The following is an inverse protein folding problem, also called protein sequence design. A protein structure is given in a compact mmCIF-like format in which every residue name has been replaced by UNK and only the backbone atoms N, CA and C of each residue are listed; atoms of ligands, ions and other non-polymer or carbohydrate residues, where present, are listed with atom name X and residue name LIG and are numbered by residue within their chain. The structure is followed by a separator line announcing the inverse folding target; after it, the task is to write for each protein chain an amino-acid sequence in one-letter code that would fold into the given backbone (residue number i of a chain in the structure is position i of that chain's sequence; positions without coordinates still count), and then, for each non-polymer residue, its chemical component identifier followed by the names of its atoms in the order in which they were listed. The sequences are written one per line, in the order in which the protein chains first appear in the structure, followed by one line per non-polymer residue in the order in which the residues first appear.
data_IF_969050209861
#
_entry.id   IF_969050209861
#
_cell.length_a   1.000
_cell.length_b   1.000
_cell.length_c   1.000
_cell.angle_alpha   90.00
_cell.angle_beta   90.00
_cell.angle_gamma   90.00
#
_symmetry.space_group_name_H-M   'P 1'
#
loop_
_entity.id
_entity.type
_entity.pdbx_description
1 polymer ?
#
# COMPACT_ATOMS: atom_id res chain seq x y z
N UNK A 1 22.13 12.66 29.15
CA UNK A 1 21.53 11.63 28.83
C UNK A 1 20.92 10.62 29.55
N UNK A 2 19.21 10.85 28.50
CA UNK A 2 18.30 9.99 29.43
C UNK A 2 17.14 9.61 28.57
N UNK A 3 18.25 9.23 27.30
CA UNK A 3 16.86 8.02 26.51
C UNK A 3 16.59 6.89 26.74
N UNK A 4 15.59 7.11 27.20
CA UNK A 4 14.74 5.57 28.20
C UNK A 4 14.55 5.17 26.42
N UNK A 5 14.82 3.93 26.01
CA UNK A 5 14.81 3.18 25.11
C UNK A 5 13.40 2.88 24.69
N UNK A 6 12.72 3.21 24.02
CA UNK A 6 10.84 2.97 23.54
C UNK A 6 11.47 1.75 22.86
N UNK A 7 11.52 0.44 23.86
CA UNK A 7 11.38 -0.68 23.67
C UNK A 7 9.92 -1.13 23.53
N UNK A 8 9.49 -0.96 22.51
CA UNK A 8 8.28 -1.55 22.77
C UNK A 8 7.62 -0.94 21.14
N UNK A 9 6.37 -1.90 20.45
CA UNK A 9 6.12 -2.01 19.24
C UNK A 9 5.10 -0.57 19.41
N UNK A 10 5.45 0.10 19.20
CA UNK A 10 4.22 1.27 19.28
C UNK A 10 2.89 1.35 18.75
N UNK A 11 2.16 0.11 18.99
CA UNK A 11 0.72 -0.11 17.90
C UNK A 11 0.47 0.29 17.37
N UNK A 12 -0.06 1.82 17.79
CA UNK A 12 -0.33 2.90 17.59
C UNK A 12 0.32 3.65 15.69
N UNK A 13 1.58 3.38 16.11
CA UNK A 13 2.53 3.92 14.73
C UNK A 13 2.13 2.60 13.71
N UNK A 14 1.83 1.47 14.06
CA UNK A 14 2.08 0.38 12.96
C UNK A 14 0.66 0.10 12.65
N UNK A 15 -0.73 1.02 13.46
CA UNK A 15 -2.23 1.26 12.39
C UNK A 15 -1.84 2.58 11.54
N UNK A 16 -0.91 3.67 12.03
CA UNK A 16 -0.65 4.54 11.09
C UNK A 16 -0.11 4.64 9.84
N UNK A 17 0.74 3.20 9.71
CA UNK A 17 1.52 2.41 8.64
C UNK A 17 0.81 2.35 8.16
N UNK A 18 -0.90 1.12 8.35
CA UNK A 18 -1.32 0.47 7.91
C UNK A 18 -2.27 1.23 7.03
N UNK A 19 -2.82 2.41 7.72
CA UNK A 19 -3.77 3.28 7.05
C UNK A 19 -3.45 3.94 5.73
N UNK A 20 -1.86 4.46 6.19
CA UNK A 20 -1.48 5.49 5.02
C UNK A 20 -1.18 4.25 4.04
N UNK A 21 -0.11 2.82 3.98
CA UNK A 21 -0.13 2.14 2.82
C UNK A 21 -1.53 1.70 2.14
N UNK A 22 -2.91 1.47 3.02
CA UNK A 22 -4.22 1.54 2.33
C UNK A 22 -4.38 2.98 1.42
N UNK A 23 -4.35 3.74 1.47
CA UNK A 23 -4.68 5.31 1.06
C UNK A 23 -4.22 5.39 -0.17
N UNK A 24 -2.22 4.79 0.24
CA UNK A 24 -1.05 4.88 -0.93
C UNK A 24 -1.78 3.95 -2.47
N UNK A 25 -2.28 2.57 -1.62
CA UNK A 25 -2.69 1.60 -2.22
C UNK A 25 -3.40 2.31 -3.24
N UNK A 26 -4.55 3.02 -3.01
CA UNK A 26 -5.76 3.02 -3.77
C UNK A 26 -5.60 4.78 -4.28
N UNK A 27 -5.20 4.78 -4.18
CA UNK A 27 -4.25 6.36 -4.80
C UNK A 27 -3.81 5.98 -6.07
N UNK A 28 -2.64 4.63 -6.08
CA UNK A 28 -1.97 3.58 -7.19
C UNK A 28 -3.07 3.14 -7.86
N UNK A 29 -3.97 2.53 -7.48
CA UNK A 29 -5.25 1.92 -8.06
C UNK A 29 -5.98 3.13 -8.88
N UNK A 30 -6.27 4.29 -8.53
CA UNK A 30 -6.81 5.39 -9.23
C UNK A 30 -6.01 5.43 -10.33
N UNK A 31 -4.64 5.81 -9.91
CA UNK A 31 -3.86 6.77 -11.22
C UNK A 31 -3.84 5.57 -12.23
N UNK A 32 -3.57 3.96 -12.22
CA UNK A 32 -3.55 2.53 -12.80
C UNK A 32 -4.89 3.02 -13.84
N UNK A 33 -5.73 2.83 -13.27
CA UNK A 33 -6.97 2.87 -14.17
C UNK A 33 -7.51 4.74 -14.95
N UNK A 34 -6.56 5.56 -14.38
CA UNK A 34 -6.99 6.57 -15.17
C UNK A 34 -5.99 6.65 -16.66
N UNK A 35 -4.49 5.85 -16.43
CA UNK A 35 -3.92 5.49 -17.22
C UNK A 35 -4.59 4.44 -18.48
N UNK A 36 -5.52 3.31 -17.89
CA UNK A 36 -6.10 2.38 -18.87
C UNK A 36 -7.05 3.54 -19.67
N UNK A 37 -7.83 4.18 -18.77
CA UNK A 37 -9.21 5.37 -19.41
C UNK A 37 -8.75 6.19 -20.54
N UNK A 38 -6.91 6.43 -20.27
CA UNK A 38 -6.09 7.74 -20.95
C UNK A 38 -5.11 6.93 -21.66
N UNK A 39 -5.42 5.92 -22.48
CA UNK A 39 -4.35 4.98 -23.21
C UNK A 39 -4.12 5.52 -24.10
N UNK A 40 -2.92 5.82 -24.83
CA UNK A 40 -2.36 6.65 -26.20
C UNK A 40 -2.73 5.40 -27.04
N UNK A 41 -3.95 5.70 -28.12
CA UNK A 41 -4.13 5.45 -29.50
C UNK A 41 -5.55 5.02 -29.15
N UNK A 42 -6.17 4.43 -28.38
CA UNK A 42 -7.59 4.30 -27.99
C UNK A 42 -8.33 5.52 -28.35
N UNK A 43 -9.58 4.64 -29.08
CA UNK A 43 -10.74 5.24 -29.57
C UNK A 43 -10.96 5.88 -30.71
N UNK A 44 -9.64 5.86 -31.83
CA UNK A 44 -9.77 6.06 -33.23
C UNK A 44 -9.41 7.37 -33.40
N UNK A 45 -8.83 8.27 -32.52
CA UNK A 45 -7.64 9.46 -32.44
C UNK A 45 -6.53 8.96 -33.45
N UNK A 46 -6.30 9.83 -34.66
CA UNK A 46 -5.33 9.51 -35.88
C UNK A 46 -4.08 9.57 -35.68
N UNK A 47 -3.76 10.04 -34.21
CA UNK A 47 -3.07 9.62 -33.88
C UNK A 47 -2.31 8.41 -33.11
N UNK A 48 -2.82 7.34 -33.41
CA UNK A 48 -2.27 6.14 -32.91
C UNK A 48 -2.31 4.81 -33.89
N UNK A 49 -3.04 5.13 -35.05
CA UNK A 49 -3.18 4.93 -36.72
C UNK A 49 -1.95 4.93 -37.25
N UNK A 50 -1.29 6.75 -37.37
CA UNK A 50 -0.53 6.31 -38.48
C UNK A 50 1.09 6.53 -37.35
N UNK A 51 1.63 6.15 -36.41
CA UNK A 51 2.54 5.94 -36.05
C UNK A 51 2.69 4.54 -35.23
N UNK A 52 3.04 3.72 -36.55
CA UNK A 52 2.85 2.65 -36.97
C UNK A 52 3.77 1.79 -35.35
N UNK A 53 4.97 2.04 -35.80
CA UNK A 53 5.75 2.07 -34.04
C UNK A 53 6.27 2.77 -33.26
N UNK A 54 6.21 3.73 -32.78
CA UNK A 54 6.39 4.41 -32.31
C UNK A 54 5.07 4.60 -30.99
N UNK A 55 4.10 4.81 -31.45
CA UNK A 55 2.58 5.02 -31.35
C UNK A 55 2.68 3.51 -29.92
N UNK A 56 2.44 2.48 -31.36
CA UNK A 56 2.63 1.08 -30.14
C UNK A 56 3.65 1.05 -28.57
N UNK A 57 5.16 1.54 -29.28
CA UNK A 57 5.93 1.47 -28.14
C UNK A 57 5.42 2.47 -26.99
N UNK A 58 4.67 3.21 -27.14
CA UNK A 58 3.98 4.11 -26.28
C UNK A 58 3.09 3.47 -25.72
N UNK A 59 1.90 3.05 -25.95
CA UNK A 59 0.87 2.40 -25.59
C UNK A 59 1.52 0.91 -24.94
N UNK A 60 2.83 0.45 -25.33
CA UNK A 60 2.93 -0.75 -24.18
C UNK A 60 3.35 -0.03 -23.06
N UNK A 61 4.14 0.83 -23.34
CA UNK A 61 5.08 1.78 -22.13
C UNK A 61 3.85 1.84 -20.83
N UNK A 62 3.17 2.75 -21.44
CA UNK A 62 1.63 2.93 -20.56
C UNK A 62 0.61 1.90 -19.95
N UNK A 63 0.61 0.65 -20.94
CA UNK A 63 0.12 -0.65 -20.22
C UNK A 63 1.87 -1.31 -19.13
N UNK A 64 2.76 -1.11 -19.49
CA UNK A 64 3.51 -1.50 -18.59
C UNK A 64 3.11 -0.83 -17.08
N UNK A 65 3.61 0.44 -17.43
CA UNK A 65 3.17 1.41 -15.80
C UNK A 65 2.06 1.24 -15.53
N UNK A 66 0.57 1.00 -15.98
CA UNK A 66 -0.38 0.56 -15.21
C UNK A 66 -0.23 -0.38 -14.46
N UNK A 67 0.28 -1.76 -15.40
CA UNK A 67 0.56 -2.78 -14.53
C UNK A 67 1.70 -2.69 -13.44
N UNK A 68 2.79 -2.05 -13.60
CA UNK A 68 3.66 -1.67 -12.46
C UNK A 68 3.03 -0.81 -10.89
N UNK A 69 1.88 -0.17 -11.36
CA UNK A 69 1.29 0.72 -10.29
C UNK A 69 0.37 0.03 -9.75
N UNK A 70 -0.53 -0.70 -10.34
CA UNK A 70 -1.52 -2.33 -9.35
C UNK A 70 -0.74 -2.97 -9.16
N UNK A 71 0.54 -4.03 -9.10
CA UNK A 71 1.52 -4.73 -8.79
C UNK A 71 1.73 -4.14 -7.07
N UNK A 72 2.52 -2.41 -6.96
CA UNK A 72 2.77 -1.88 -6.19
C UNK A 72 1.76 -1.71 -5.16
N UNK A 73 0.46 -1.28 -5.78
CA UNK A 73 -0.84 -0.96 -5.12
C UNK A 73 -1.45 -2.57 -4.34
N UNK A 74 -1.04 -3.66 -4.89
CA UNK A 74 -1.18 -5.23 -4.21
C UNK A 74 0.02 -5.26 -3.09
N UNK A 75 0.85 -5.33 -3.28
CA UNK A 75 2.11 -5.28 -2.30
C UNK A 75 1.87 -3.94 -1.16
N UNK A 76 1.12 -2.77 -1.49
CA UNK A 76 1.56 -1.75 -0.25
C UNK A 76 -0.12 -2.28 0.38
N UNK A 77 -1.08 -3.07 -0.38
CA UNK A 77 -2.29 -3.49 0.90
C UNK A 77 -2.19 -4.55 1.49
N UNK A 78 -0.81 -5.73 0.79
CA UNK A 78 -0.64 -6.69 2.12
C UNK A 78 0.18 -6.35 2.64
N UNK A 79 0.72 -5.55 2.55
CA UNK A 79 1.66 -4.75 3.97
C UNK A 79 1.28 -4.52 5.06
N UNK A 80 0.10 -3.47 4.67
CA UNK A 80 -0.91 -2.71 5.58
C UNK A 80 -1.71 -3.91 6.46
N UNK A 81 -1.67 -5.19 5.67
CA UNK A 81 -2.80 -6.35 6.04
C UNK A 81 -1.69 -7.15 7.61
N UNK A 82 -0.50 -6.99 7.36
CA UNK A 82 0.73 -7.63 7.62
C UNK A 82 0.65 -6.30 9.48
N UNK A 83 0.96 -5.25 8.80
CA UNK A 83 0.86 -4.52 9.87
C UNK A 83 -0.29 -4.39 10.97
N UNK A 84 -1.54 -4.81 10.42
CA UNK A 84 -2.79 -4.89 11.10
C UNK A 84 -2.88 -5.75 11.88
N UNK A 85 -2.26 -7.39 11.30
CA UNK A 85 -1.85 -8.13 12.21
C UNK A 85 -1.19 -7.61 13.37
N UNK A 86 0.18 -7.75 13.03
CA UNK A 86 0.95 -7.14 13.81
C UNK A 86 0.87 -6.42 15.42
N UNK A 87 0.05 -5.31 14.68
CA UNK A 87 -0.49 -4.67 15.73
C UNK A 87 -1.73 -5.27 16.86
N UNK A 88 -2.14 -5.65 16.46
CA UNK A 88 -3.42 -6.93 16.93
C UNK A 88 -2.85 -7.67 17.83
N UNK A 89 -2.19 -8.41 17.28
CA UNK A 89 -1.15 -9.30 18.22
C UNK A 89 -0.22 -8.90 19.59
N UNK A 90 0.04 -7.59 19.10
CA UNK A 90 1.29 -7.23 20.01
C UNK A 90 0.07 -6.90 21.47
N UNK A 91 -1.12 -5.89 20.47
CA UNK A 91 -2.27 -5.95 21.77
C UNK A 91 -3.10 -6.61 22.54
N UNK A 92 -2.75 -7.92 22.13
CA UNK A 92 -3.17 -8.75 22.72
C UNK A 92 -2.19 -9.41 23.43
N UNK A 93 -0.98 -9.57 23.59
CA UNK A 93 0.17 -9.93 24.25
C UNK A 93 0.47 -8.67 25.33
N UNK A 94 -0.47 -7.70 25.20
CA UNK A 94 0.28 -6.60 26.09
C UNK A 94 -1.01 -6.96 27.15
N UNK A 95 -2.45 -6.76 26.72
CA UNK A 95 -3.55 -7.15 27.40
C UNK A 95 -3.52 -8.69 28.27
N UNK A 96 -2.86 -9.32 27.75
CA UNK A 96 -2.64 -10.38 28.85
C UNK A 96 -1.74 -10.53 29.89
N UNK A 97 -0.79 -9.55 29.54
CA UNK A 97 0.63 -9.40 30.29
C UNK A 97 -0.07 -8.64 31.76
N UNK A 98 -0.72 -7.86 30.96
CA UNK A 98 -1.05 -6.80 32.26
C UNK A 98 -2.14 -7.40 33.28
N UNK A 99 -3.53 -8.22 32.16
CA UNK A 99 -4.32 -9.42 33.40
C UNK A 99 -3.09 -9.72 34.58
N UNK A 100 -2.51 -10.67 33.79
CA UNK A 100 -1.37 -11.41 34.59
C UNK A 100 -0.99 -10.76 35.94
N UNK A 101 -0.60 -9.78 35.49
CA UNK A 101 0.11 -8.47 36.73
C UNK A 101 -0.34 -8.36 37.42
N UNK A 102 -1.57 -7.97 37.38
CA UNK A 102 -3.18 -7.61 38.15
C UNK A 102 -3.59 -8.87 38.86
N UNK A 103 -3.29 -10.40 38.33
CA UNK A 103 -3.70 -11.34 39.48
C UNK A 103 -2.49 -11.33 40.62
N UNK A 104 -1.09 -11.19 40.15
CA UNK A 104 -0.25 -11.10 40.93
C UNK A 104 -0.16 -10.21 42.06
N UNK A 105 -0.62 -9.07 41.94
CA UNK A 105 -0.55 -7.97 42.79
C UNK A 105 -1.83 -8.33 44.07
N UNK A 106 -2.43 -9.27 43.64
CA UNK A 106 -3.90 -9.44 44.61
C UNK A 106 -3.75 -10.45 45.89
#
# INVERSE_FOLDING_TARGET
MGGSGDFGVRVAALHAMATTLREESTALAQRARAVDEHAFGVGGDSAGRNYAAQGRAVHDGFERVAGCLRQWGTAAAATADVFDRAAAEYARIDRDRSTALAEVDR
#
